data_IF_977064230617
#
_entry.id   IF_977064230617
#
_cell.length_a   1.000
_cell.length_b   1.000
_cell.length_c   1.000
_cell.angle_alpha   90.00
_cell.angle_beta   90.00
_cell.angle_gamma   90.00
#
_symmetry.space_group_name_H-M   'P 1'
#
loop_
_entity.id
_entity.type
_entity.pdbx_description
1 polymer ?
#
# COMPACT_ATOMS: atom_id res chain seq x y z
N UNK A 1 -10.13 3.95 -25.08
CA UNK A 1 -9.08 4.62 -24.43
C UNK A 1 -8.09 3.69 -24.00
N UNK A 2 -6.54 3.92 -23.97
CA UNK A 2 -5.77 2.68 -23.35
C UNK A 2 -5.22 3.28 -22.22
N UNK A 3 -5.23 2.30 -20.95
CA UNK A 3 -4.19 2.79 -19.78
C UNK A 3 -3.14 2.51 -19.90
N UNK A 4 -2.69 1.90 -20.09
CA UNK A 4 -0.99 1.40 -20.03
C UNK A 4 -0.47 2.01 -20.95
N UNK A 5 0.59 2.86 -20.42
CA UNK A 5 1.10 3.93 -21.26
C UNK A 5 1.00 5.05 -21.43
N UNK A 6 0.07 5.21 -20.79
CA UNK A 6 -0.98 6.27 -21.07
C UNK A 6 -0.24 7.52 -20.01
N UNK A 7 -0.29 8.93 -20.29
CA UNK A 7 -0.73 9.64 -19.35
C UNK A 7 -1.44 9.63 -17.80
N UNK A 8 -2.59 8.95 -18.20
CA UNK A 8 -3.29 8.17 -16.81
C UNK A 8 -2.76 7.66 -15.90
N UNK A 9 -1.66 6.36 -16.31
CA UNK A 9 -1.12 5.56 -15.43
C UNK A 9 0.05 6.32 -14.56
N UNK A 10 0.68 7.37 -15.97
CA UNK A 10 1.92 7.96 -15.19
C UNK A 10 1.10 8.80 -14.08
N UNK A 11 0.20 9.51 -14.04
CA UNK A 11 -0.58 10.01 -13.07
C UNK A 11 -0.40 9.15 -11.77
N UNK A 12 -1.30 8.32 -11.90
CA UNK A 12 -1.10 7.23 -10.65
C UNK A 12 -0.16 6.78 -10.33
N UNK A 13 0.93 6.67 -10.94
CA UNK A 13 2.37 6.45 -10.96
C UNK A 13 3.00 7.33 -10.32
N UNK A 14 2.48 8.54 -10.68
CA UNK A 14 3.40 9.71 -9.73
C UNK A 14 2.81 9.86 -8.43
N UNK A 15 1.05 9.67 -8.38
CA UNK A 15 0.55 9.68 -6.93
C UNK A 15 0.96 9.02 -6.40
N UNK A 16 1.14 7.03 -6.78
CA UNK A 16 1.40 6.67 -5.69
C UNK A 16 2.78 6.80 -4.97
N UNK A 17 3.94 7.00 -6.21
CA UNK A 17 6.06 7.32 -5.76
C UNK A 17 5.40 8.76 -4.62
N UNK A 18 4.59 9.87 -4.97
CA UNK A 18 5.20 11.26 -3.97
C UNK A 18 4.22 10.53 -2.50
N UNK A 19 3.54 9.84 -2.64
CA UNK A 19 2.65 9.82 -0.94
C UNK A 19 2.65 8.10 -0.64
N UNK A 20 2.14 7.07 -1.41
CA UNK A 20 2.70 5.52 -0.87
C UNK A 20 3.72 5.30 -0.35
N UNK A 21 4.99 5.43 -1.52
CA UNK A 21 6.09 5.25 -1.33
C UNK A 21 6.96 6.03 -0.43
N UNK A 22 7.08 7.42 -0.39
CA UNK A 22 7.42 8.51 0.32
C UNK A 22 6.54 8.12 2.18
N UNK A 23 5.76 7.54 2.09
CA UNK A 23 4.99 7.24 3.41
C UNK A 23 5.93 5.83 4.02
N UNK A 24 5.45 4.68 2.98
CA UNK A 24 6.47 3.62 3.34
C UNK A 24 7.85 4.20 3.82
N UNK A 25 8.72 4.57 3.09
CA UNK A 25 10.09 5.07 3.82
C UNK A 25 10.19 5.37 5.03
N UNK A 26 9.23 6.42 5.38
CA UNK A 26 9.19 6.78 6.65
C UNK A 26 8.71 6.61 7.71
N UNK A 27 7.60 5.52 7.19
CA UNK A 27 7.29 4.32 8.64
C UNK A 27 8.53 3.58 8.63
N UNK A 28 9.07 3.03 7.66
CA UNK A 28 10.22 2.03 7.84
C UNK A 28 11.19 2.62 8.71
N UNK A 29 11.43 4.57 8.22
CA UNK A 29 12.81 4.58 9.17
C UNK A 29 12.46 4.89 10.60
N UNK A 30 11.33 5.40 10.95
CA UNK A 30 10.86 5.53 11.96
C UNK A 30 10.88 3.92 13.23
N UNK A 31 10.60 2.58 12.06
CA UNK A 31 10.96 1.53 13.00
C UNK A 31 12.52 1.51 13.57
N UNK A 32 13.26 1.92 13.16
CA UNK A 32 14.84 2.11 13.60
C UNK A 32 15.43 3.38 14.31
N UNK A 33 13.82 4.20 14.32
CA UNK A 33 14.76 5.81 14.97
C UNK A 33 14.28 5.53 16.47
N UNK A 34 15.53 5.80 17.38
CA UNK A 34 15.54 5.42 18.29
C UNK A 34 15.81 6.91 19.19
N UNK A 35 14.44 7.56 19.81
CA UNK A 35 14.38 8.91 20.61
C UNK A 35 12.75 9.54 20.46
N UNK A 36 12.72 10.42 21.69
CA UNK A 36 11.45 11.08 22.30
C UNK A 36 10.33 11.43 20.69
N UNK A 37 11.14 12.41 19.93
CA UNK A 37 10.30 12.42 18.66
C UNK A 37 9.89 11.59 17.70
N UNK A 38 10.87 10.62 17.44
CA UNK A 38 10.34 10.03 16.59
C UNK A 38 9.52 8.32 17.09
N UNK A 39 9.09 8.75 18.32
CA UNK A 39 8.19 8.10 19.28
C UNK A 39 6.80 8.34 18.76
N UNK A 40 6.35 9.57 18.31
CA UNK A 40 5.37 9.90 18.32
C UNK A 40 4.12 9.33 17.23
N UNK A 41 2.36 9.03 18.12
CA UNK A 41 1.85 8.22 17.57
C UNK A 41 1.11 8.70 16.41
N UNK A 42 0.82 10.37 16.61
CA UNK A 42 0.50 11.06 15.14
C UNK A 42 1.35 11.24 14.18
N UNK A 43 2.69 10.95 14.12
CA UNK A 43 3.57 10.84 13.06
C UNK A 43 3.29 9.81 11.99
N UNK A 44 2.98 8.72 13.04
CA UNK A 44 2.56 7.30 12.42
C UNK A 44 1.17 7.40 11.93
N UNK A 45 0.39 7.89 12.25
CA UNK A 45 -1.00 7.97 12.09
C UNK A 45 -1.27 9.00 10.41
N UNK A 46 -0.54 9.82 10.53
CA UNK A 46 -0.55 10.57 9.33
C UNK A 46 0.15 10.00 8.35
N UNK A 47 1.41 9.45 8.22
CA UNK A 47 1.54 8.59 7.33
C UNK A 47 1.04 7.46 6.88
N UNK A 48 0.16 6.31 7.89
CA UNK A 48 -0.61 5.16 7.25
C UNK A 48 -1.86 6.11 6.45
N UNK A 49 -2.23 7.00 7.25
CA UNK A 49 -3.54 7.22 6.90
C UNK A 49 -3.21 8.06 5.10
N UNK A 50 -2.42 8.64 5.09
CA UNK A 50 -1.99 9.08 3.52
C UNK A 50 -1.30 7.95 2.78
N UNK A 51 -0.77 7.15 3.31
CA UNK A 51 -0.43 5.69 2.81
C UNK A 51 -1.84 5.13 1.79
N UNK A 52 -2.54 4.71 3.14
CA UNK A 52 -4.43 4.28 2.90
C UNK A 52 -5.11 4.97 1.98
N UNK A 53 -5.03 6.24 1.78
CA UNK A 53 -5.62 6.98 1.36
C UNK A 53 -5.31 7.57 -0.55
N UNK A 54 -3.81 7.22 -0.40
CA UNK A 54 -3.56 6.70 -1.96
C UNK A 54 -3.75 5.65 -2.82
N UNK A 55 -3.99 4.76 -1.65
CA UNK A 55 -4.21 2.85 -2.36
C UNK A 55 -5.88 3.18 -3.02
N UNK A 56 -6.69 3.89 -2.13
CA UNK A 56 -7.77 4.14 -1.86
C UNK A 56 -8.28 5.24 -3.39
N UNK A 57 -7.51 6.21 -3.12
CA UNK A 57 -8.03 6.75 -4.37
C UNK A 57 -7.75 6.33 -5.59
N UNK A 58 -6.38 5.51 -5.85
CA UNK A 58 -6.45 4.78 -7.25
C UNK A 58 -7.32 3.76 -7.78
N UNK A 59 -7.89 3.10 -6.47
CA UNK A 59 -8.48 1.88 -6.60
C UNK A 59 -10.20 2.12 -7.02
N UNK A 60 -10.42 3.17 -6.23
CA UNK A 60 -11.63 3.32 -6.51
C UNK A 60 -11.81 4.51 -8.20
N UNK A 61 -10.85 5.41 -8.24
CA UNK A 61 -11.18 5.72 -9.40
C UNK A 61 -10.97 4.57 -10.38
N UNK A 62 -10.01 4.01 -10.88
CA UNK A 62 -10.22 3.07 -11.07
C UNK A 62 -11.04 1.93 -11.32
N UNK A 63 -11.82 1.78 -10.65
CA UNK A 63 -12.85 1.19 -10.69
C UNK A 63 -14.16 1.41 -11.32
N UNK A 64 -13.96 2.80 -10.89
CA UNK A 64 -15.62 3.48 -11.84
C UNK A 64 -14.72 3.83 -13.26
N UNK A 65 -13.77 3.98 -13.56
CA UNK A 65 -13.11 4.11 -14.75
C UNK A 65 -12.95 3.27 -15.56
N UNK A 66 -12.60 1.85 -15.20
CA UNK A 66 -12.24 0.63 -16.13
C UNK A 66 -13.54 0.71 -17.52
N UNK A 67 -14.63 1.25 -17.16
CA UNK A 67 -15.23 1.01 -18.68
C UNK A 67 -15.03 1.43 -19.83
N UNK A 68 -14.46 3.04 -19.45
CA UNK A 68 -13.84 3.96 -20.49
C UNK A 68 -12.29 3.66 -20.90
N UNK A 69 -11.95 2.05 -20.75
CA UNK A 69 -10.65 1.43 -21.33
C UNK A 69 -10.55 0.78 -22.03
N UNK A 70 -9.73 0.51 -22.51
CA UNK A 70 -9.87 -0.56 -23.92
C UNK A 70 -8.80 -2.09 -23.60
N UNK A 71 -8.46 -1.40 -22.51
CA UNK A 71 -7.40 -2.51 -21.66
C UNK A 71 -7.42 -3.06 -20.89
N UNK A 72 -8.80 -3.04 -20.12
CA UNK A 72 -9.70 -3.20 -18.91
C UNK A 72 -8.75 -4.62 -17.72
N UNK A 73 -8.53 -5.46 -18.72
CA UNK A 73 -7.54 -6.80 -18.05
C UNK A 73 -6.09 -6.00 -17.30
N UNK A 74 -5.83 -5.29 -18.08
CA UNK A 74 -4.34 -4.38 -17.41
C UNK A 74 -5.15 -3.39 -16.09
N UNK A 75 -6.08 -2.68 -16.56
CA UNK A 75 -6.26 -1.83 -14.76
C UNK A 75 -6.80 -2.89 -13.97
N UNK A 76 -7.47 -3.25 -14.18
CA UNK A 76 -7.94 -4.68 -13.09
C UNK A 76 -6.22 -4.87 -12.42
N UNK A 77 -5.30 -5.77 -13.14
CA UNK A 77 -4.19 -5.99 -12.87
C UNK A 77 -3.64 -4.58 -11.88
N UNK A 78 -3.65 -3.59 -12.78
CA UNK A 78 -2.70 -2.58 -11.76
C UNK A 78 -3.32 -2.29 -10.07
N UNK A 79 -5.04 -2.01 -10.11
CA UNK A 79 -5.74 -2.24 -8.60
C UNK A 79 -5.13 -3.44 -8.07
N UNK A 80 -5.09 -4.35 -8.34
CA UNK A 80 -4.79 -5.79 -7.76
C UNK A 80 -3.47 -5.86 -7.13
N UNK A 81 -2.80 -4.71 -7.96
CA UNK A 81 -1.15 -4.59 -7.81
C UNK A 81 -0.99 -3.70 -6.66
N UNK A 82 -2.08 -3.06 -6.68
CA UNK A 82 -2.21 -1.90 -5.56
C UNK A 82 -2.67 -2.00 -4.40
N UNK A 83 -3.39 -3.36 -4.14
CA UNK A 83 -4.13 -3.96 -3.22
C UNK A 83 -3.36 -4.71 -2.51
N UNK A 84 -2.37 -5.59 -3.38
CA UNK A 84 -1.16 -6.04 -2.54
C UNK A 84 -0.51 -5.83 -2.00
N UNK A 85 0.16 -4.57 -2.78
CA UNK A 85 0.95 -3.81 -2.01
C UNK A 85 1.13 -3.68 -0.74
N UNK A 86 -0.28 -2.70 -0.66
CA UNK A 86 -0.86 -2.16 0.84
C UNK A 86 -0.78 -3.45 1.69
N UNK A 87 -1.98 -4.74 1.33
CA UNK A 87 -1.73 -5.25 2.38
C UNK A 87 -0.81 -6.06 2.71
N UNK A 88 0.71 -6.07 2.05
CA UNK A 88 1.75 -6.44 2.55
C UNK A 88 2.56 -6.00 3.11
N UNK A 89 2.63 -4.19 2.98
CA UNK A 89 2.97 -3.62 3.79
C UNK A 89 2.38 -3.78 5.17
N UNK A 90 1.12 -3.35 5.53
CA UNK A 90 -0.03 -3.17 6.49
C UNK A 90 0.08 -4.24 7.32
N UNK A 91 0.05 -5.43 6.43
CA UNK A 91 0.35 -6.56 7.69
C UNK A 91 1.83 -6.60 8.42
N UNK A 92 2.91 -6.05 7.79
CA UNK A 92 4.22 -6.29 8.59
C UNK A 92 4.35 -4.99 9.16
N UNK A 93 3.38 -3.98 9.22
CA UNK A 93 3.78 -2.82 10.08
C UNK A 93 2.70 -2.85 11.12
N UNK A 94 1.93 -3.94 11.06
CA UNK A 94 0.66 -4.16 12.80
C UNK A 94 1.43 -4.98 13.30
N UNK A 95 2.43 -5.58 13.01
CA UNK A 95 2.88 -5.98 14.99
C UNK A 95 3.96 -5.30 15.40
N UNK A 96 4.65 -4.14 14.61
CA UNK A 96 5.69 -3.34 15.02
C UNK A 96 4.37 -2.43 15.73
N UNK A 97 3.38 -1.76 15.25
CA UNK A 97 3.11 -0.56 16.02
C UNK A 97 1.82 -1.36 16.86
N UNK A 98 1.92 -2.25 16.96
CA UNK A 98 1.05 -2.36 18.15
C UNK A 98 1.60 -3.26 19.31
N UNK A 99 3.01 -3.78 19.55
CA UNK A 99 3.98 -3.50 20.08
C UNK A 99 4.80 -2.51 20.70
N UNK A 100 4.50 -1.13 19.66
CA UNK A 100 5.24 0.60 20.10
C UNK A 100 4.14 0.95 20.89
N UNK A 101 2.73 0.86 20.22
CA UNK A 101 1.39 2.03 21.14
C UNK A 101 0.49 1.31 21.43
N UNK A 102 0.28 -0.54 21.64
CA UNK A 102 -0.93 -1.36 21.98
C UNK A 102 -1.40 -1.65 20.59
N UNK A 103 -2.54 -2.57 20.84
CA UNK A 103 -3.04 -3.43 19.78
C UNK A 103 -4.44 -2.30 19.97
N UNK A 104 -5.05 -1.63 20.63
CA UNK A 104 -6.02 -0.35 21.06
C UNK A 104 -5.74 1.13 19.91
N UNK A 105 -4.46 1.19 19.67
CA UNK A 105 -4.16 2.66 19.23
C UNK A 105 -4.88 2.44 18.25
N UNK A 106 -5.24 3.66 17.77
CA UNK A 106 -5.73 4.67 16.70
C UNK A 106 -5.13 4.20 15.51
N UNK A 107 -3.32 4.42 15.11
CA UNK A 107 -2.79 3.47 14.04
C UNK A 107 -3.09 1.89 14.13
N UNK A 108 -3.05 0.88 14.58
CA UNK A 108 -3.78 -0.47 14.76
C UNK A 108 -5.11 -0.20 13.87
N UNK A 109 -5.90 0.78 14.93
CA UNK A 109 -7.34 0.52 14.24
C UNK A 109 -7.01 1.42 12.72
N UNK A 110 -6.73 1.57 12.17
CA UNK A 110 -6.39 2.23 10.99
C UNK A 110 -6.07 1.46 9.75
N UNK A 111 -5.20 0.72 10.11
CA UNK A 111 -4.48 -0.62 9.52
C UNK A 111 -5.66 -1.74 9.35
N UNK A 112 -6.21 -2.34 10.48
CA UNK A 112 -6.92 -2.92 10.53
C UNK A 112 -8.31 -2.78 9.84
N UNK A 113 -8.77 -1.55 9.84
CA UNK A 113 -10.20 -1.03 8.84
C UNK A 113 -9.59 -0.84 7.03
N UNK A 114 -7.93 -0.89 7.15
CA UNK A 114 -7.19 -0.56 5.92
C UNK A 114 -7.15 -2.21 5.51
N UNK A 115 -6.90 -2.58 5.93
CA UNK A 115 -6.78 -4.85 5.52
C UNK A 115 -8.46 -4.94 5.44
N UNK A 116 -9.46 -4.66 6.04
CA UNK A 116 -10.88 -5.16 5.97
C UNK A 116 -11.17 -4.35 4.41
N UNK A 117 -11.06 -3.29 4.17
CA UNK A 117 -11.38 -2.59 3.03
C UNK A 117 -10.19 -3.57 1.41
N UNK A 118 -9.13 -4.12 2.34
CA UNK A 118 -8.63 -4.61 1.10
C UNK A 118 -8.66 -5.95 0.87
N UNK A 119 -9.42 -6.54 1.87
CA UNK A 119 -10.27 -7.83 1.47
C UNK A 119 -11.52 -7.72 0.77
N UNK A 120 -12.58 -6.54 1.44
CA UNK A 120 -13.52 -6.60 0.61
C UNK A 120 -13.20 -6.35 -0.98
N UNK A 121 -12.24 -6.66 -1.66
CA UNK A 121 -11.94 -6.84 -3.01
C UNK A 121 -12.37 -8.38 -3.40
N UNK A 122 -12.65 -9.15 -2.63
CA UNK A 122 -12.05 -10.63 -2.64
C UNK A 122 -10.99 -11.03 -3.25
N UNK A 123 -9.66 -10.21 -3.37
CA UNK A 123 -8.62 -10.82 -3.66
C UNK A 123 -8.27 -12.40 -3.37
N UNK A 124 -8.04 -12.92 -4.64
CA UNK A 124 -7.81 -14.63 -4.49
C UNK A 124 -6.41 -14.06 -4.07
N UNK A 125 -6.14 -14.11 -2.69
CA UNK A 125 -4.58 -13.92 -2.25
C UNK A 125 -3.73 -15.16 -2.73
N UNK A 126 -4.10 -16.00 -3.46
CA UNK A 126 -3.79 -17.14 -3.68
C UNK A 126 -2.27 -17.34 -4.65
N UNK A 127 -1.82 -16.07 -4.88
CA UNK A 127 -0.50 -16.18 -4.99
C UNK A 127 0.54 -15.16 -4.61
N UNK A 128 0.55 -15.34 -2.92
CA UNK A 128 1.17 -14.79 -2.08
C UNK A 128 2.14 -16.10 -0.98
N UNK A 129 2.25 -17.19 -1.80
CA UNK A 129 2.72 -18.26 -1.41
C UNK A 129 4.09 -18.51 -2.25
N UNK A 130 4.21 -18.12 -3.45
CA UNK A 130 5.41 -18.78 -4.21
C UNK A 130 6.26 -17.43 -5.00
N UNK A 131 6.78 -16.79 -3.84
CA UNK A 131 7.65 -15.78 -4.31
C UNK A 131 8.84 -15.37 -3.48
N UNK A 132 9.10 -16.22 -1.59
CA UNK A 132 9.81 -15.98 -1.69
C UNK A 132 11.30 -16.92 -1.64
N UNK A 133 11.17 -17.56 -2.83
CA UNK A 133 12.61 -18.32 -3.32
C UNK A 133 13.33 -17.41 -4.34
N UNK A 134 14.25 -17.01 -3.96
CA UNK A 134 15.89 -17.04 -4.75
C UNK A 134 15.82 -16.12 -5.93
N UNK A 135 16.18 -14.83 -6.02
CA UNK A 135 16.89 -13.42 -6.59
C UNK A 135 18.33 -13.57 -6.58
N UNK A 136 19.01 -14.38 -6.74
CA UNK A 136 20.37 -14.27 -6.27
C UNK A 136 21.12 -13.78 -7.46
N UNK A 137 21.23 -11.97 -7.52
CA UNK A 137 21.86 -11.61 -8.48
C UNK A 137 23.10 -11.39 -8.28
N UNK A 138 23.46 -12.60 -9.20
CA UNK A 138 24.64 -12.45 -10.18
C UNK A 138 25.43 -10.99 -10.60
N UNK A 139 26.76 -10.99 -10.13
CA UNK A 139 27.25 -9.87 -10.98
C UNK A 139 28.32 -10.42 -11.95
N UNK A 140 28.41 -10.23 -13.00
CA UNK A 140 29.76 -10.67 -13.64
C UNK A 140 30.23 -9.29 -14.20
#
# INVERSE_FOLDING_TARGET
MKFQDSDFEERYNTMWNKIAVSADVQIRQLFGAKGFFSEQQPNYYQLLANYAQAAKNIVNNLSRQSPMFDDKEYVEGYMIATLQSIYKDFSQYKPRIAGRYGERSSCVDLINKTLEWVASFGLKLENLSESDDEMTIAFH
#
